data_IF_135828997333
#
_entry.id   IF_135828997333
#
_cell.length_a   1.000
_cell.length_b   1.000
_cell.length_c   1.000
_cell.angle_alpha   90.00
_cell.angle_beta   90.00
_cell.angle_gamma   90.00
#
_symmetry.space_group_name_H-M   'P 1'
#
loop_
_entity.id
_entity.type
_entity.pdbx_description
1 polymer ?
#
# COMPACT_ATOMS: atom_id res chain seq x y z
N UNK A 1 5.80 -29.48 -8.22
CA UNK A 1 5.01 -28.99 -7.02
C UNK A 1 5.78 -27.83 -7.60
N UNK A 2 5.47 -26.23 -8.34
CA UNK A 2 5.66 -25.23 -8.27
C UNK A 2 4.81 -24.18 -9.35
N UNK A 3 3.64 -23.62 -7.92
CA UNK A 3 2.62 -23.09 -8.42
C UNK A 3 3.37 -21.41 -8.63
N UNK A 4 3.65 -21.12 -9.68
CA UNK A 4 3.25 -19.50 -10.22
C UNK A 4 2.21 -19.50 -10.10
N UNK A 5 1.70 -18.70 -8.95
CA UNK A 5 0.28 -17.64 -8.90
C UNK A 5 1.23 -16.36 -9.77
N UNK A 6 0.25 -16.23 -11.11
CA UNK A 6 0.83 -15.20 -12.03
C UNK A 6 -0.26 -14.37 -10.96
N UNK A 7 0.52 -13.07 -10.97
CA UNK A 7 0.08 -11.55 -11.96
C UNK A 7 -1.44 -11.06 -11.28
N UNK A 8 -1.14 -10.07 -10.63
CA UNK A 8 -2.32 -9.34 -10.93
C UNK A 8 -1.50 -7.75 -10.86
N UNK A 9 -1.95 -7.57 -12.21
CA UNK A 9 -2.54 -6.00 -12.47
C UNK A 9 -0.91 -4.74 -11.98
N UNK A 10 -0.19 -4.97 -13.04
CA UNK A 10 0.53 -3.65 -13.10
C UNK A 10 -0.76 -2.55 -13.57
N UNK A 11 -0.44 -1.71 -12.63
CA UNK A 11 -1.57 -0.54 -12.63
C UNK A 11 -0.49 0.26 -13.16
N UNK A 12 0.15 0.76 -14.42
CA UNK A 12 0.59 1.87 -15.14
C UNK A 12 -0.39 2.58 -14.91
N UNK A 13 -1.44 3.35 -13.90
CA UNK A 13 -2.40 4.56 -14.24
C UNK A 13 -1.75 5.74 -13.82
N UNK A 14 -1.22 6.80 -14.75
CA UNK A 14 -0.70 8.09 -14.57
C UNK A 14 -0.34 8.06 -13.22
N UNK A 15 1.38 7.75 -13.13
CA UNK A 15 1.96 8.28 -11.81
C UNK A 15 1.39 9.62 -11.25
N UNK A 16 1.21 10.63 -11.69
CA UNK A 16 0.06 11.56 -11.59
C UNK A 16 -0.91 11.67 -10.86
N UNK A 17 -1.97 10.74 -11.01
CA UNK A 17 -3.70 10.68 -11.00
C UNK A 17 -3.39 9.47 -9.23
N UNK A 18 -2.49 8.67 -9.05
CA UNK A 18 -2.19 7.96 -7.86
C UNK A 18 -1.90 8.91 -6.99
N UNK A 19 -0.40 9.40 -7.13
CA UNK A 19 -0.04 10.53 -6.42
C UNK A 19 -1.01 11.82 -6.11
N UNK A 20 -2.17 12.38 -7.05
CA UNK A 20 -2.74 12.94 -6.37
C UNK A 20 -3.82 12.79 -5.37
N UNK A 21 -4.50 11.85 -6.04
CA UNK A 21 -5.37 11.10 -4.72
C UNK A 21 -4.81 10.66 -3.63
N UNK A 22 -3.86 10.36 -3.94
CA UNK A 22 -2.62 10.08 -2.46
C UNK A 22 -2.79 11.30 -1.57
N UNK A 23 -2.18 12.50 -2.03
CA UNK A 23 -2.27 13.94 -1.65
C UNK A 23 -3.35 13.80 -1.24
N UNK A 24 -4.52 13.83 -1.83
CA UNK A 24 -5.93 14.45 -0.96
C UNK A 24 -6.55 13.50 -0.04
N UNK A 25 -5.98 12.50 0.18
CA UNK A 25 -6.50 11.25 1.08
C UNK A 25 -5.24 11.52 2.31
N UNK A 26 -4.34 11.68 1.71
CA UNK A 26 -3.45 12.38 2.93
C UNK A 26 -4.12 13.39 3.95
N UNK A 27 -4.29 14.85 2.88
CA UNK A 27 -4.81 16.17 3.82
C UNK A 27 -6.15 15.40 4.29
N UNK A 28 -7.27 14.55 4.19
CA UNK A 28 -8.17 14.43 4.83
C UNK A 28 -7.87 13.56 6.04
N UNK A 29 -6.22 13.17 6.15
CA UNK A 29 -6.27 11.97 7.42
C UNK A 29 -7.18 10.87 6.92
N UNK A 30 -7.02 10.23 5.70
CA UNK A 30 -8.24 9.08 5.76
C UNK A 30 -7.58 7.98 5.38
N UNK A 31 -6.20 7.89 6.27
CA UNK A 31 -4.98 7.04 5.28
C UNK A 31 -3.86 6.55 6.46
N UNK A 32 -4.35 5.08 6.70
CA UNK A 32 -3.47 4.24 7.54
C UNK A 32 -1.90 3.69 7.40
N UNK A 33 -1.27 4.25 8.14
CA UNK A 33 0.39 4.34 7.91
C UNK A 33 0.90 3.09 9.08
N UNK A 34 1.75 2.29 8.13
CA UNK A 34 2.39 1.39 9.04
C UNK A 34 1.76 -0.08 8.94
N UNK A 35 2.63 -0.94 8.33
CA UNK A 35 2.22 -2.42 9.02
C UNK A 35 1.31 -3.02 9.19
N UNK A 36 1.77 -2.64 10.60
CA UNK A 36 0.98 -3.58 11.60
C UNK A 36 0.09 -2.91 11.60
N UNK A 37 -0.75 -1.53 11.49
CA UNK A 37 -1.81 -0.82 11.26
C UNK A 37 -2.82 -1.14 10.05
N UNK A 38 -1.97 -1.51 8.86
CA UNK A 38 -2.59 -1.71 7.63
C UNK A 38 -2.65 -3.37 8.14
N UNK A 39 -2.18 -4.06 8.83
CA UNK A 39 -2.82 -5.59 8.68
C UNK A 39 -4.68 -5.23 9.20
N UNK A 40 -4.09 -4.95 10.96
CA UNK A 40 -5.53 -4.56 11.67
C UNK A 40 -6.42 -3.93 10.61
N UNK A 41 -6.55 -2.89 9.81
CA UNK A 41 -7.66 -2.94 9.05
C UNK A 41 -7.89 -3.41 7.87
N UNK A 42 -6.77 -4.00 7.05
CA UNK A 42 -7.12 -5.05 6.17
C UNK A 42 -8.17 -6.22 7.27
N UNK A 43 -7.97 -6.84 8.57
CA UNK A 43 -9.07 -7.75 8.65
C UNK A 43 -10.02 -7.65 9.11
N UNK A 44 -10.35 -5.87 9.66
CA UNK A 44 -11.47 -5.22 9.62
C UNK A 44 -12.60 -4.86 8.57
N UNK A 45 -11.52 -4.89 7.47
CA UNK A 45 -12.08 -4.41 5.94
C UNK A 45 -12.78 -2.96 6.08
N UNK A 46 -11.89 -2.30 6.96
CA UNK A 46 -11.97 -0.54 6.46
C UNK A 46 -11.09 -0.06 6.06
N UNK A 47 -10.56 -0.68 4.88
CA UNK A 47 -9.74 -0.15 3.81
C UNK A 47 -9.92 -0.26 2.78
N UNK A 48 -10.00 0.27 1.29
CA UNK A 48 -10.42 -0.08 0.35
C UNK A 48 -9.19 -0.33 -0.72
N UNK A 49 -8.01 0.01 -0.49
CA UNK A 49 -6.69 -0.25 -1.26
C UNK A 49 -5.35 -0.21 -0.25
N UNK A 50 -4.33 -1.02 -0.59
CA UNK A 50 -3.50 -1.05 0.33
C UNK A 50 -2.10 -0.06 -1.20
N UNK A 51 -1.64 0.73 -0.84
CA UNK A 51 0.02 0.79 -1.44
C UNK A 51 1.01 0.25 -0.72
N UNK A 52 2.22 0.18 -1.99
CA UNK A 52 3.37 -0.55 -1.47
C UNK A 52 4.57 0.60 -1.84
N UNK A 53 5.82 0.59 -0.81
CA UNK A 53 7.14 1.39 -1.23
C UNK A 53 7.22 0.35 -2.44
N UNK A 54 8.66 1.09 -3.10
CA UNK A 54 9.28 0.16 -4.17
C UNK A 54 10.56 -0.54 -3.18
N UNK A 55 10.58 -0.03 -2.23
CA UNK A 55 11.48 -0.46 -1.44
C UNK A 55 11.58 -1.57 -0.57
N UNK A 56 9.77 -1.78 -0.37
CA UNK A 56 9.57 -2.73 1.14
C UNK A 56 10.14 -3.92 0.69
N UNK A 57 10.79 -4.82 1.60
CA UNK A 57 11.22 -6.02 1.85
C UNK A 57 10.48 -7.13 1.24
N UNK A 58 10.54 -8.82 0.46
CA UNK A 58 9.53 -9.40 0.24
C UNK A 58 8.99 -9.94 1.52
N UNK A 59 9.65 -10.22 2.40
CA UNK A 59 8.84 -10.47 3.91
C UNK A 59 7.31 -10.00 3.98
N UNK A 60 7.48 -8.85 3.91
CA UNK A 60 6.39 -7.52 4.14
C UNK A 60 5.56 -7.93 3.48
N UNK A 61 6.01 -7.80 2.05
CA UNK A 61 5.06 -8.10 0.87
C UNK A 61 4.35 -9.21 0.84
N UNK A 62 4.83 -10.49 0.70
CA UNK A 62 3.96 -11.83 1.29
C UNK A 62 2.83 -11.95 2.15
N UNK A 63 3.99 -11.22 3.46
CA UNK A 63 2.02 -11.10 4.40
C UNK A 63 0.86 -10.24 3.87
N UNK A 64 1.66 -8.82 3.30
CA UNK A 64 0.44 -8.27 2.60
C UNK A 64 -0.74 -9.41 1.47
N UNK A 65 0.50 -9.64 0.92
CA UNK A 65 -0.41 -10.24 -0.52
C UNK A 65 -1.41 -11.53 0.05
N UNK A 66 -0.67 -12.00 1.19
CA UNK A 66 -1.55 -13.63 1.30
C UNK A 66 -2.73 -13.13 2.59
N UNK A 67 -2.42 -11.51 3.21
CA UNK A 67 -3.99 -11.04 4.39
C UNK A 67 -4.68 -10.88 2.73
N UNK A 68 -4.31 -9.60 1.80
CA UNK A 68 -5.07 -9.39 0.53
C UNK A 68 -6.04 -10.23 -0.07
N UNK A 69 -5.60 -11.59 -0.59
CA UNK A 69 -6.22 -12.38 -0.93
C UNK A 69 -7.25 -13.17 -0.51
N UNK A 70 -7.34 -12.88 1.34
CA UNK A 70 -8.53 -13.32 2.25
C UNK A 70 -9.21 -12.19 2.21
N UNK A 71 -9.07 -11.05 2.11
CA UNK A 71 -10.25 -9.81 2.19
C UNK A 71 -10.54 -8.99 0.79
N UNK A 72 -9.62 -9.67 -0.68
CA UNK A 72 -10.04 -9.36 -1.96
C UNK A 72 -9.19 -8.15 -2.20
N UNK A 73 -8.20 -7.35 -1.32
CA UNK A 73 -8.36 -5.91 -1.57
C UNK A 73 -7.19 -5.31 -2.47
N UNK A 74 -7.34 -4.54 -3.40
CA UNK A 74 -6.34 -4.25 -4.42
C UNK A 74 -4.74 -3.64 -3.70
N UNK A 75 -3.65 -4.17 -4.22
CA UNK A 75 -2.29 -4.44 -3.80
C UNK A 75 -1.61 -3.56 -5.23
N UNK A 76 -0.93 -1.66 -4.84
CA UNK A 76 -0.84 -0.96 -5.87
C UNK A 76 0.87 -0.69 -5.37
N UNK A 77 1.53 -1.18 -5.92
CA UNK A 77 3.04 -1.09 -5.66
C UNK A 77 3.58 0.60 -6.57
N UNK A 78 3.61 1.41 -5.45
CA UNK A 78 4.29 2.89 -6.19
C UNK A 78 5.91 3.04 -6.47
N UNK A 79 6.34 3.56 -7.39
CA UNK A 79 7.89 3.80 -7.34
C UNK A 79 8.39 4.26 -6.74
N UNK A 80 7.98 5.23 -5.80
CA UNK A 80 8.80 5.56 -4.21
C UNK A 80 8.85 5.00 -3.59
N UNK A 81 10.19 5.58 -2.74
CA UNK A 81 10.67 4.95 -1.52
C UNK A 81 10.12 5.11 -0.71
N UNK A 82 10.23 4.35 0.71
CA UNK A 82 10.07 4.27 1.93
C UNK A 82 10.24 6.07 2.75
N UNK A 83 11.20 6.86 2.21
CA UNK A 83 11.82 7.81 2.50
C UNK A 83 10.89 9.06 2.21
N UNK A 84 10.61 8.59 0.37
CA UNK A 84 10.06 9.89 -0.52
C UNK A 84 8.52 9.50 0.41
N UNK A 85 8.10 8.22 0.41
CA UNK A 85 6.63 8.19 0.99
C UNK A 85 6.24 8.94 2.65
N UNK A 86 7.47 8.74 3.16
CA UNK A 86 6.94 9.82 4.38
C UNK A 86 7.22 10.87 4.17
N UNK A 87 7.73 11.69 3.56
CA UNK A 87 7.99 13.19 3.23
C UNK A 87 6.85 13.78 2.66
N UNK A 88 5.81 13.14 1.61
CA UNK A 88 4.94 13.46 1.01
C UNK A 88 3.62 12.64 1.91
N UNK A 89 4.00 12.09 2.77
CA UNK A 89 2.58 11.97 4.05
C UNK A 89 3.01 12.71 4.96
N UNK A 90 3.81 14.12 4.96
CA UNK A 90 4.40 15.10 5.94
C UNK A 90 4.65 14.28 7.20
N UNK A 91 5.58 12.72 7.36
CA UNK A 91 5.72 12.46 8.70
C UNK A 91 6.79 12.37 8.74
N UNK A 92 7.46 12.53 9.72
CA UNK A 92 9.26 12.21 10.22
C UNK A 92 9.25 11.06 10.35
N UNK A 93 8.61 9.95 9.69
CA UNK A 93 8.73 8.93 9.78
C UNK A 93 9.33 7.92 8.20
N UNK A 94 9.97 6.80 8.47
CA UNK A 94 9.41 6.21 6.95
C UNK A 94 8.48 5.40 7.00
N UNK A 95 7.65 5.33 5.97
CA UNK A 95 6.95 4.39 5.45
C UNK A 95 6.75 3.43 4.25
N UNK A 96 6.92 2.43 4.59
CA UNK A 96 6.71 1.29 3.70
C UNK A 96 5.14 0.65 2.96
N UNK A 97 4.46 0.62 3.86
CA UNK A 97 3.02 0.41 3.88
C UNK A 97 2.13 1.38 4.20
N UNK A 98 1.11 1.79 3.06
CA UNK A 98 0.37 2.71 3.47
C UNK A 98 -1.37 1.73 3.36
N UNK A 99 -2.36 1.90 3.73
CA UNK A 99 -3.25 1.92 3.01
C UNK A 99 -4.36 2.72 2.75
N UNK A 100 -5.43 2.96 2.09
CA UNK A 100 -6.45 4.25 2.04
C UNK A 100 -8.00 3.49 2.80
N UNK A 101 -8.40 4.88 3.26
CA UNK A 101 -9.77 4.32 3.94
C UNK A 101 -10.77 4.72 3.25
#
# INVERSE_FOLDING_TARGET
MAKKQKAQDQQVVGEDSTLKELRQKITDNKVVLGTERVLKALREQAVERVLVARNCPDQIRNDLVHYAALVNIPIITLGLNNEELGVFCKKNFFVSVLATQ
#
